data_IF_658736737872
#
_entry.id   IF_658736737872
#
_cell.length_a   1.000
_cell.length_b   1.000
_cell.length_c   1.000
_cell.angle_alpha   90.00
_cell.angle_beta   90.00
_cell.angle_gamma   90.00
#
_symmetry.space_group_name_H-M   'P 1'
#
loop_
_entity.id
_entity.type
_entity.pdbx_description
1 polymer ?
#
# COMPACT_ATOMS: atom_id res chain seq x y z
N UNK A 1 0.22 45.90 31.84
CA UNK A 1 1.77 45.63 31.69
C UNK A 1 1.80 43.71 31.42
N UNK A 2 0.94 43.00 30.63
CA UNK A 2 1.27 41.78 31.07
C UNK A 2 1.15 41.16 30.02
N UNK A 3 0.43 41.30 28.89
CA UNK A 3 0.12 40.49 27.27
C UNK A 3 1.19 40.76 26.53
N UNK A 4 1.17 41.86 26.45
CA UNK A 4 2.37 42.64 25.21
C UNK A 4 3.90 41.66 25.46
N UNK A 5 4.23 42.01 26.91
CA UNK A 5 6.13 41.48 27.17
C UNK A 5 5.33 40.07 27.10
N UNK A 6 4.65 38.92 27.88
CA UNK A 6 4.52 37.53 26.98
C UNK A 6 4.43 37.09 25.70
N UNK A 7 3.71 38.38 24.76
CA UNK A 7 4.04 37.37 23.66
C UNK A 7 5.09 38.28 23.16
N UNK A 8 6.17 39.25 23.18
CA UNK A 8 7.33 39.07 23.39
C UNK A 8 8.29 38.33 23.33
N UNK A 9 8.55 37.45 24.72
CA UNK A 9 9.15 36.60 25.31
C UNK A 9 8.58 35.39 24.46
N UNK A 10 7.12 35.06 24.19
CA UNK A 10 7.82 33.72 23.36
C UNK A 10 8.37 33.81 21.70
N UNK A 11 7.90 35.20 21.21
CA UNK A 11 8.50 35.37 19.80
C UNK A 11 9.85 35.49 20.41
N UNK A 12 10.76 35.60 21.03
CA UNK A 12 12.22 36.13 20.89
C UNK A 12 12.62 34.54 21.50
N UNK A 13 11.81 33.78 21.87
CA UNK A 13 12.35 32.33 22.29
C UNK A 13 12.07 31.44 20.64
N UNK A 14 10.75 31.59 20.15
CA UNK A 14 10.94 30.93 18.65
C UNK A 14 12.19 31.85 17.99
N UNK A 15 12.08 32.87 17.74
CA UNK A 15 13.54 33.87 17.18
C UNK A 15 14.64 32.78 17.53
N UNK A 16 14.43 32.60 18.36
CA UNK A 16 16.00 31.94 19.29
C UNK A 16 15.90 30.30 18.73
N UNK A 17 15.28 29.46 19.10
CA UNK A 17 14.75 28.34 18.17
C UNK A 17 15.02 28.36 17.08
N UNK A 18 14.75 29.43 15.98
CA UNK A 18 14.57 29.00 14.43
C UNK A 18 16.03 29.77 14.30
N UNK A 19 16.92 30.50 15.08
CA UNK A 19 18.21 30.77 14.74
C UNK A 19 19.12 29.47 15.09
N UNK A 20 19.00 28.65 15.59
CA UNK A 20 19.59 27.16 16.42
C UNK A 20 19.27 26.44 15.01
N UNK A 21 17.99 26.51 14.74
CA UNK A 21 17.54 25.84 13.37
C UNK A 21 18.57 26.24 12.57
N UNK A 22 18.30 27.43 11.93
CA UNK A 22 18.63 27.79 10.77
C UNK A 22 20.21 27.77 11.29
N UNK A 23 21.14 27.81 12.36
CA UNK A 23 22.51 27.63 12.54
C UNK A 23 22.83 25.76 12.24
N UNK A 24 21.96 24.73 12.61
CA UNK A 24 22.31 23.70 11.98
C UNK A 24 21.68 23.64 10.58
N UNK A 25 20.99 24.62 10.32
CA UNK A 25 20.94 24.01 8.71
C UNK A 25 22.14 24.81 7.63
N UNK A 26 22.77 25.94 8.12
CA UNK A 26 23.86 26.09 7.58
C UNK A 26 25.25 25.18 7.89
N UNK A 27 25.06 24.64 9.42
CA UNK A 27 26.25 23.64 9.11
C UNK A 27 26.13 22.45 8.54
N UNK A 28 24.61 21.77 7.70
CA UNK A 28 24.58 21.26 7.15
C UNK A 28 25.11 21.13 5.53
N UNK A 29 26.45 21.10 4.55
CA UNK A 29 26.76 21.28 3.44
C UNK A 29 25.85 20.63 2.85
N UNK A 30 25.01 21.03 1.58
CA UNK A 30 24.29 20.79 0.65
C UNK A 30 24.71 19.46 0.68
N UNK A 31 23.81 18.18 0.73
CA UNK A 31 24.44 16.71 0.26
C UNK A 31 24.10 16.51 -1.58
N UNK A 32 25.39 17.23 -1.99
CA UNK A 32 24.76 17.44 -3.25
C UNK A 32 25.46 15.87 -4.02
N UNK A 33 25.69 15.41 -3.19
CA UNK A 33 25.49 13.59 -3.52
C UNK A 33 24.41 12.82 -3.71
N UNK A 34 24.13 12.45 -5.00
CA UNK A 34 22.76 11.72 -4.84
C UNK A 34 22.20 11.05 -3.42
N UNK A 35 21.56 11.27 -2.44
CA UNK A 35 21.27 10.45 -1.20
C UNK A 35 20.83 9.07 -2.12
N UNK A 36 21.77 7.66 -1.92
CA UNK A 36 21.96 6.74 -2.65
C UNK A 36 20.47 6.39 -2.02
N UNK A 37 19.46 5.92 -3.00
CA UNK A 37 18.18 5.83 -2.84
C UNK A 37 17.76 4.31 -2.64
N UNK A 38 19.17 3.84 -1.63
CA UNK A 38 19.52 2.25 -1.07
C UNK A 38 18.80 2.92 0.36
N UNK A 39 18.36 4.07 0.33
CA UNK A 39 18.42 4.87 1.87
C UNK A 39 17.09 4.38 2.59
N UNK A 40 16.00 3.88 1.66
CA UNK A 40 14.68 3.54 2.77
C UNK A 40 15.37 1.83 2.98
N UNK A 41 15.59 2.41 4.43
CA UNK A 41 15.74 0.98 5.34
C UNK A 41 14.36 0.29 5.39
N UNK A 42 14.37 -1.13 5.26
CA UNK A 42 13.10 -1.99 5.05
C UNK A 42 12.44 -1.53 6.73
N UNK A 43 11.43 -0.96 6.59
CA UNK A 43 10.35 -1.10 7.74
C UNK A 43 10.27 0.85 8.26
N UNK A 44 10.92 1.69 7.73
CA UNK A 44 9.84 3.34 7.85
C UNK A 44 9.17 3.81 6.62
N UNK A 45 8.12 4.23 6.98
CA UNK A 45 7.32 4.80 5.97
C UNK A 45 8.15 6.36 5.59
N UNK A 46 7.99 6.38 4.05
CA UNK A 46 8.30 7.62 3.72
C UNK A 46 7.27 8.87 3.60
N UNK A 47 7.93 9.59 3.71
CA UNK A 47 7.28 11.40 4.09
C UNK A 47 6.38 11.10 4.68
N UNK A 48 6.06 10.40 5.86
CA UNK A 48 4.48 10.42 6.72
C UNK A 48 4.91 10.57 8.23
N UNK A 49 6.00 11.22 8.81
CA UNK A 49 6.29 10.93 9.69
C UNK A 49 5.53 11.82 11.11
N UNK A 50 5.36 12.83 10.41
CA UNK A 50 4.11 13.47 11.11
C UNK A 50 2.83 13.10 11.83
N UNK A 51 1.84 12.83 10.48
CA UNK A 51 1.29 11.46 10.49
C UNK A 51 1.18 10.49 10.95
N UNK A 52 2.05 9.85 11.42
CA UNK A 52 2.81 8.23 11.55
C UNK A 52 2.42 8.98 13.28
N UNK A 53 3.48 9.86 13.70
CA UNK A 53 3.64 10.30 15.20
C UNK A 53 2.19 10.86 15.55
N UNK A 54 1.46 11.62 14.93
CA UNK A 54 -0.02 12.00 15.53
C UNK A 54 -0.62 10.98 15.93
N UNK A 55 -0.49 10.28 15.07
CA UNK A 55 -1.48 8.62 15.56
C UNK A 55 -0.94 7.96 16.42
N UNK A 56 0.03 8.11 17.06
CA UNK A 56 0.78 6.97 17.87
C UNK A 56 0.77 8.35 19.27
N UNK A 57 0.39 9.23 19.28
CA UNK A 57 0.03 10.20 20.86
C UNK A 57 -1.05 10.00 20.69
N UNK A 58 -2.16 10.00 19.53
CA UNK A 58 -3.76 9.64 20.19
C UNK A 58 -3.27 8.42 20.52
N UNK A 59 -2.79 7.15 20.57
CA UNK A 59 -3.37 5.88 20.81
C UNK A 59 -2.50 5.54 22.43
N UNK A 60 -1.75 5.97 22.35
CA UNK A 60 -0.95 6.31 23.78
C UNK A 60 -1.23 7.36 24.93
N UNK A 61 -2.15 8.04 24.35
CA UNK A 61 -3.24 9.20 25.25
C UNK A 61 -4.05 8.48 26.14
N UNK A 62 -3.69 8.39 27.24
CA UNK A 62 -4.30 6.85 28.45
C UNK A 62 -6.02 7.89 28.82
N UNK A 63 -5.92 9.34 27.89
CA UNK A 63 -7.00 10.22 28.49
C UNK A 63 -7.04 10.16 30.35
N UNK A 64 -6.80 12.42 29.99
CA UNK A 64 -6.66 12.86 31.51
C UNK A 64 -8.33 11.93 32.26
N UNK A 65 -8.39 12.39 33.98
CA UNK A 65 -9.35 12.53 34.47
C UNK A 65 -11.03 12.75 33.97
N UNK A 66 -10.57 14.00 33.47
CA UNK A 66 -12.41 14.57 32.71
C UNK A 66 -12.76 13.60 31.49
N UNK A 67 -11.53 12.72 30.53
CA UNK A 67 -12.29 12.20 29.64
C UNK A 67 -13.45 10.60 29.84
N UNK A 68 -13.84 10.60 31.16
CA UNK A 68 -14.60 9.52 31.18
C UNK A 68 -14.63 8.84 30.49
N UNK A 69 -13.29 7.63 30.55
CA UNK A 69 -13.35 6.38 29.46
C UNK A 69 -14.00 6.49 28.33
N UNK A 70 -14.21 7.53 27.78
CA UNK A 70 -15.00 7.13 26.41
C UNK A 70 -13.86 6.30 25.17
N UNK A 71 -14.23 5.37 25.01
CA UNK A 71 -13.60 4.88 23.10
C UNK A 71 -13.30 6.24 22.73
N UNK A 72 -12.23 6.23 22.39
CA UNK A 72 -11.15 6.79 21.36
C UNK A 72 -11.59 6.34 19.76
N UNK A 73 -11.95 6.41 18.85
CA UNK A 73 -11.84 6.68 17.18
C UNK A 73 -11.16 7.48 16.32
N UNK A 74 -10.18 7.26 15.44
CA UNK A 74 -9.49 7.97 14.92
C UNK A 74 -9.54 7.63 13.02
N UNK A 75 -10.01 8.45 12.70
CA UNK A 75 -10.41 8.05 11.13
C UNK A 75 -8.88 8.51 10.26
N UNK A 76 -8.60 7.86 9.55
CA UNK A 76 -7.08 8.21 8.86
C UNK A 76 -8.33 8.49 7.51
N UNK A 77 -8.29 9.43 6.65
CA UNK A 77 -8.90 9.65 5.32
C UNK A 77 -8.16 10.07 4.20
N UNK A 78 -8.17 10.04 2.96
CA UNK A 78 -7.70 9.80 1.84
C UNK A 78 -7.38 9.54 0.27
N UNK A 79 -7.56 9.75 -0.65
CA UNK A 79 -7.57 9.20 -1.79
C UNK A 79 -7.02 7.64 -1.99
N UNK A 80 -7.10 6.82 -2.79
CA UNK A 80 -6.62 5.68 -3.22
C UNK A 80 -5.55 5.77 -3.06
N UNK A 81 -4.76 4.67 -2.93
CA UNK A 81 -3.18 4.46 -3.45
C UNK A 81 -2.27 5.63 -2.55
N UNK A 82 -2.74 6.63 -1.52
CA UNK A 82 -1.90 7.47 -0.85
C UNK A 82 -1.51 7.13 0.45
N UNK A 83 -1.59 6.13 0.57
CA UNK A 83 -0.77 4.96 2.25
C UNK A 83 -1.59 4.47 3.40
N UNK A 84 -2.66 4.94 3.10
CA UNK A 84 -3.45 5.13 4.68
C UNK A 84 -3.52 3.80 5.00
N UNK A 85 -3.56 2.17 4.82
CA UNK A 85 -3.41 1.24 5.37
C UNK A 85 -1.60 1.29 5.27
N UNK A 86 -0.83 1.56 5.02
CA UNK A 86 0.64 1.25 5.10
C UNK A 86 0.63 2.22 6.32
N UNK A 87 0.03 3.03 6.80
CA UNK A 87 0.70 3.82 7.64
C UNK A 87 -0.03 3.63 8.89
N UNK A 88 -1.53 2.73 8.74
CA UNK A 88 -1.75 2.20 10.25
C UNK A 88 -1.01 0.94 9.99
N UNK A 89 -0.01 0.17 9.38
CA UNK A 89 0.46 -1.18 9.75
C UNK A 89 1.62 -0.30 10.21
N UNK A 90 2.48 0.89 9.89
CA UNK A 90 4.06 1.16 10.35
C UNK A 90 3.39 1.71 11.95
N UNK A 91 2.43 2.57 11.97
CA UNK A 91 1.51 2.72 13.00
C UNK A 91 1.58 0.99 14.21
N UNK A 92 1.09 0.17 13.84
CA UNK A 92 0.77 -0.64 14.67
C UNK A 92 2.11 -1.74 14.83
N UNK A 93 3.32 -1.53 13.72
CA UNK A 93 4.37 -2.06 14.33
C UNK A 93 5.10 -1.61 14.32
N UNK A 94 4.80 -0.24 15.27
CA UNK A 94 5.91 0.70 16.00
C UNK A 94 5.83 0.03 18.05
N UNK A 95 6.84 -0.07 17.89
CA UNK A 95 7.43 -0.63 19.43
C UNK A 95 6.28 -0.15 20.40
N UNK A 96 6.09 0.73 20.73
CA UNK A 96 6.01 1.76 21.98
C UNK A 96 4.04 1.27 21.38
N UNK A 97 3.51 0.91 20.55
CA UNK A 97 2.02 0.82 20.09
C UNK A 97 1.92 -0.79 20.47
N UNK A 98 2.69 -1.83 20.13
CA UNK A 98 2.86 -3.12 20.48
C UNK A 98 2.51 -3.18 21.96
N UNK A 99 3.47 -2.35 22.40
CA UNK A 99 3.90 -2.44 24.22
C UNK A 99 2.59 -2.02 24.77
N UNK A 100 1.78 -1.18 24.08
CA UNK A 100 0.63 -0.39 25.00
C UNK A 100 -0.92 -0.88 24.61
N UNK A 101 -0.92 -1.82 23.12
CA UNK A 101 -1.70 -3.02 22.91
C UNK A 101 -1.46 -4.28 23.00
N UNK A 102 -1.70 -5.13 23.61
CA UNK A 102 -1.45 -6.64 23.97
C UNK A 102 -1.97 -7.27 23.11
N UNK A 103 -3.39 -6.68 21.74
CA UNK A 103 -4.21 -7.36 21.10
C UNK A 103 -4.15 -6.27 19.86
N UNK A 104 -3.75 -6.45 18.78
CA UNK A 104 -3.45 -5.30 17.86
C UNK A 104 -5.07 -6.24 16.49
N UNK A 105 -6.02 -5.81 16.24
CA UNK A 105 -7.25 -6.82 15.31
C UNK A 105 -7.49 -5.79 14.14
N UNK A 106 -7.11 -6.41 13.10
CA UNK A 106 -7.71 -5.77 12.01
C UNK A 106 -9.02 -6.39 11.30
N UNK A 107 -9.52 -5.52 10.64
CA UNK A 107 -10.57 -6.11 10.13
C UNK A 107 -10.95 -4.97 8.76
N UNK A 108 -11.58 -6.12 7.72
CA UNK A 108 -12.40 -5.36 6.93
C UNK A 108 -13.97 -5.74 6.62
N UNK A 109 -14.48 -6.37 7.36
CA UNK A 109 -15.81 -6.59 7.67
C UNK A 109 -16.01 -7.91 7.49
N UNK A 110 -15.30 -8.57 6.04
CA UNK A 110 -14.84 -10.28 5.58
C UNK A 110 -14.07 -10.64 6.26
N UNK A 111 -13.18 -10.35 6.69
CA UNK A 111 -12.10 -11.07 7.52
C UNK A 111 -11.60 -9.86 8.56
N UNK A 112 -11.31 -10.84 9.86
CA UNK A 112 -10.91 -10.35 10.82
C UNK A 112 -9.39 -11.32 11.38
N UNK A 113 -8.42 -10.53 11.20
CA UNK A 113 -6.85 -10.80 11.96
C UNK A 113 -6.73 -10.38 13.35
N UNK A 114 -6.18 -10.99 14.37
CA UNK A 114 -5.68 -10.61 15.61
C UNK A 114 -4.25 -10.54 15.10
N UNK A 115 -3.52 -10.00 15.76
CA UNK A 115 -1.84 -10.00 16.18
C UNK A 115 -1.63 -10.00 17.65
N UNK A 116 -1.46 -10.83 18.27
CA UNK A 116 -1.30 -11.04 19.70
C UNK A 116 0.24 -11.28 20.12
N UNK A 117 0.37 -10.37 21.24
CA UNK A 117 2.25 -10.98 21.58
C UNK A 117 2.14 -11.86 21.66
N UNK A 118 3.18 -13.12 21.76
CA UNK A 118 3.43 -14.49 21.71
C UNK A 118 2.28 -15.51 21.45
N UNK A 119 1.13 -15.46 21.04
CA UNK A 119 0.10 -16.22 20.18
C UNK A 119 0.01 -16.47 18.87
N UNK A 120 -0.75 -17.54 18.26
CA UNK A 120 -0.69 -17.52 16.95
C UNK A 120 -1.48 -16.30 16.52
N UNK A 121 -1.34 -16.36 15.18
CA UNK A 121 -2.25 -15.35 14.51
C UNK A 121 -3.44 -16.07 14.35
N UNK A 122 -4.66 -15.45 14.60
CA UNK A 122 -5.92 -15.85 14.57
C UNK A 122 -6.34 -15.34 13.22
N UNK A 123 -7.21 -15.77 12.85
CA UNK A 123 -8.02 -15.18 11.39
C UNK A 123 -9.47 -15.73 11.23
N UNK A 124 -10.59 -15.06 11.51
CA UNK A 124 -11.85 -15.34 11.66
C UNK A 124 -11.96 -14.80 10.06
N UNK A 125 -12.69 -14.95 8.92
CA UNK A 125 -12.79 -14.96 7.67
C UNK A 125 -14.65 -15.39 7.73
N UNK A 126 -15.48 -14.51 6.73
CA UNK A 126 -16.33 -15.36 6.54
C UNK A 126 -16.44 -15.36 4.97
N UNK A 127 -17.18 -16.54 4.08
CA UNK A 127 -16.97 -16.90 2.95
C UNK A 127 -17.79 -15.12 2.36
N UNK A 128 -18.80 -14.81 2.44
CA UNK A 128 -19.82 -13.73 2.36
C UNK A 128 -19.10 -12.75 3.18
N UNK A 129 -18.54 -11.40 2.40
CA UNK A 129 -18.95 -10.09 3.49
C UNK A 129 -19.67 -9.84 4.20
N UNK A 130 -19.62 -10.12 5.61
CA UNK A 130 -20.39 -9.70 7.34
C UNK A 130 -21.13 -8.59 6.45
N UNK A 131 -22.16 -8.76 5.86
CA UNK A 131 -23.14 -7.52 5.54
C UNK A 131 -24.28 -7.05 7.02
N UNK A 132 -24.52 -7.67 8.29
CA UNK A 132 -24.96 -7.92 9.56
C UNK A 132 -24.03 -7.14 10.52
N UNK A 133 -24.73 -6.22 10.87
CA UNK A 133 -24.27 -6.01 12.21
C UNK A 133 -24.10 -7.31 13.42
N UNK A 134 -25.33 -7.90 13.28
CA UNK A 134 -25.38 -8.74 14.43
C UNK A 134 -23.86 -10.00 14.05
N UNK A 135 -24.62 -10.47 13.09
CA UNK A 135 -23.39 -11.85 12.64
C UNK A 135 -21.53 -11.24 12.79
N UNK A 136 -21.84 -9.87 12.83
CA UNK A 136 -20.49 -9.57 13.49
C UNK A 136 -20.21 -9.53 14.67
N UNK A 137 -21.05 -8.90 15.52
CA UNK A 137 -20.96 -8.93 17.11
C UNK A 137 -20.93 -10.39 17.27
N UNK A 138 -21.27 -11.39 16.85
CA UNK A 138 -21.15 -12.85 16.99
C UNK A 138 -19.19 -12.85 17.20
N UNK A 139 -18.96 -13.01 16.32
CA UNK A 139 -17.59 -13.27 15.95
C UNK A 139 -16.64 -12.19 16.80
N UNK A 140 -17.17 -11.30 17.14
CA UNK A 140 -16.50 -10.42 18.25
C UNK A 140 -16.79 -10.55 19.33
N UNK A 141 -17.96 -11.71 19.50
CA UNK A 141 -17.98 -12.44 20.97
C UNK A 141 -17.22 -13.75 21.16
N UNK A 142 -17.01 -14.26 20.43
CA UNK A 142 -15.63 -15.14 20.35
C UNK A 142 -14.29 -14.90 20.58
N UNK A 143 -14.34 -13.34 20.33
CA UNK A 143 -12.78 -13.06 20.01
C UNK A 143 -12.57 -12.17 21.62
N UNK A 144 -14.11 -11.45 22.33
CA UNK A 144 -14.12 -10.91 23.17
C UNK A 144 -13.77 -11.59 24.72
N UNK A 145 -14.19 -13.18 24.66
CA UNK A 145 -13.93 -14.12 26.12
C UNK A 145 -11.92 -14.10 25.52
N UNK A 146 -11.95 -13.94 24.51
CA UNK A 146 -10.16 -14.52 24.19
C UNK A 146 -9.07 -13.03 24.33
N UNK A 147 -9.30 -12.27 23.75
CA UNK A 147 -9.19 -11.25 23.41
C UNK A 147 -9.77 -9.70 24.26
N UNK A 148 -10.68 -9.69 23.70
CA UNK A 148 -11.37 -7.86 23.92
C UNK A 148 -11.58 -7.71 25.41
N UNK A 149 -11.27 -8.43 26.28
CA UNK A 149 -11.23 -8.45 27.60
C UNK A 149 -10.05 -7.61 27.96
N UNK A 150 -9.10 -7.96 27.26
CA UNK A 150 -7.44 -6.66 27.66
C UNK A 150 -7.81 -5.53 26.37
N UNK A 151 -7.04 -4.81 26.91
CA UNK A 151 -6.75 -3.32 25.62
C UNK A 151 -6.44 -4.04 24.40
N UNK A 152 -7.54 -3.12 23.76
CA UNK A 152 -6.87 -3.72 22.25
C UNK A 152 -6.84 -2.22 21.59
N UNK A 153 -6.67 -2.27 20.37
CA UNK A 153 -6.96 -1.61 19.17
C UNK A 153 -6.98 -2.39 17.92
N UNK A 154 -8.34 -1.96 17.66
CA UNK A 154 -9.11 -2.35 16.42
C UNK A 154 -9.11 -1.39 15.43
N UNK A 155 -8.28 -1.87 14.49
CA UNK A 155 -7.92 -1.25 12.77
C UNK A 155 -9.26 -1.93 11.73
N UNK A 156 -10.26 -0.85 11.18
CA UNK A 156 -11.07 -0.90 10.69
C UNK A 156 -10.52 -0.22 9.22
N UNK A 157 -10.27 -1.30 7.93
CA UNK A 157 -9.91 -1.36 6.85
C UNK A 157 -10.78 -1.23 5.48
N UNK A 158 -10.49 0.36 4.76
CA UNK A 158 -10.82 0.61 3.83
C UNK A 158 -13.09 0.34 3.97
N UNK A 159 -13.19 1.42 4.97
CA UNK A 159 -14.30 1.67 5.52
C UNK A 159 -15.08 2.37 4.33
N UNK A 160 -16.16 2.55 3.91
CA UNK A 160 -16.68 2.87 2.75
C UNK A 160 -18.16 3.50 3.41
N UNK A 161 -19.16 3.81 2.76
CA UNK A 161 -20.39 4.44 3.17
C UNK A 161 -21.57 3.52 3.85
N UNK A 162 -21.57 2.22 3.24
CA UNK A 162 -21.87 1.27 3.20
C UNK A 162 -21.81 0.27 4.96
N UNK A 163 -20.40 -0.12 5.12
CA UNK A 163 -19.80 -0.45 5.82
C UNK A 163 -20.05 0.42 7.17
N UNK A 164 -20.04 2.26 7.23
CA UNK A 164 -20.03 2.93 7.96
C UNK A 164 -21.44 3.00 8.72
N UNK A 165 -22.73 2.48 8.26
CA UNK A 165 -23.88 2.27 8.78
C UNK A 165 -23.35 1.17 9.79
N UNK A 166 -22.88 -0.47 9.41
CA UNK A 166 -22.62 -1.41 9.82
C UNK A 166 -21.55 -0.88 11.35
N UNK A 167 -20.49 -0.23 11.27
CA UNK A 167 -19.72 0.26 11.82
C UNK A 167 -20.39 1.16 13.23
N UNK A 168 -21.07 1.88 13.26
CA UNK A 168 -22.22 2.74 13.75
C UNK A 168 -22.67 1.58 14.65
N UNK A 169 -23.68 0.84 14.21
CA UNK A 169 -24.09 -0.39 14.86
C UNK A 169 -23.13 -1.15 16.32
N UNK A 170 -21.87 -1.60 15.57
CA UNK A 170 -20.94 -2.09 16.20
C UNK A 170 -20.04 -1.23 17.41
N UNK A 171 -19.93 -0.01 17.24
CA UNK A 171 -20.05 1.17 18.34
C UNK A 171 -19.79 0.95 19.70
N UNK A 172 -21.52 0.69 19.89
CA UNK A 172 -21.46 0.66 21.13
C UNK A 172 -21.21 -0.77 21.65
N UNK A 173 -20.64 -1.86 21.13
CA UNK A 173 -20.33 -2.86 21.98
C UNK A 173 -18.85 -2.70 22.33
N UNK A 174 -18.11 -2.04 20.65
CA UNK A 174 -16.84 -2.01 21.50
C UNK A 174 -16.50 -0.91 22.76
N UNK A 175 -17.73 0.13 22.92
CA UNK A 175 -17.83 1.00 24.54
C UNK A 175 -17.27 0.65 25.61
N UNK A 176 -17.76 -1.33 25.58
CA UNK A 176 -18.05 -1.79 26.74
C UNK A 176 -16.94 -2.94 26.95
N UNK A 177 -15.55 -2.23 26.00
CA UNK A 177 -14.46 -2.74 25.79
C UNK A 177 -13.33 -2.15 27.05
N UNK A 178 -12.04 -2.81 27.10
CA UNK A 178 -11.60 -2.04 28.41
C UNK A 178 -10.97 -1.28 28.44
N UNK A 179 -11.06 0.11 29.17
CA UNK A 179 -10.56 0.90 29.27
C UNK A 179 -8.97 1.29 28.36
N UNK A 180 -8.88 2.60 27.83
CA UNK A 180 -7.88 2.78 26.44
C UNK A 180 -7.83 1.87 25.81
N UNK A 181 -8.57 0.93 25.34
CA UNK A 181 -8.84 0.89 23.71
C UNK A 181 -8.85 1.85 23.01
N UNK A 182 -8.45 1.90 21.70
CA UNK A 182 -8.96 2.28 20.62
C UNK A 182 -9.23 1.51 19.34
N UNK A 183 -10.05 2.45 18.42
CA UNK A 183 -10.69 2.17 17.06
C UNK A 183 -9.54 3.14 16.33
N UNK A 184 -9.13 2.49 14.70
CA UNK A 184 -8.55 3.32 13.88
C UNK A 184 -9.06 2.91 12.50
N UNK A 185 -10.21 3.77 11.70
CA UNK A 185 -10.21 3.92 10.35
C UNK A 185 -9.98 4.27 9.45
N UNK A 186 -9.86 3.26 8.32
CA UNK A 186 -9.06 3.88 6.96
C UNK A 186 -10.53 3.70 6.30
N UNK A 187 -10.23 5.25 5.52
CA UNK A 187 -11.32 5.72 4.52
C UNK A 187 -10.84 6.39 3.55
N UNK A 188 -11.69 6.46 2.37
CA UNK A 188 -11.36 7.23 1.10
C UNK A 188 -12.68 7.93 0.49
N UNK A 189 -14.07 7.66 1.86
CA UNK A 189 -14.94 8.49 2.06
C UNK A 189 -14.57 9.49 2.74
N UNK A 190 -15.31 10.98 2.70
CA UNK A 190 -15.10 11.93 3.86
C UNK A 190 -15.78 11.99 4.55
N UNK A 191 -17.11 11.10 4.25
CA UNK A 191 -18.78 10.96 5.16
C UNK A 191 -18.02 9.89 6.09
N UNK A 192 -17.55 9.24 6.60
CA UNK A 192 -16.85 7.74 7.38
C UNK A 192 -15.90 8.52 8.34
N UNK A 193 -15.80 10.10 7.92
CA UNK A 193 -14.62 10.82 9.55
C UNK A 193 -15.68 11.06 10.21
N UNK A 194 -16.95 10.99 10.60
CA UNK A 194 -17.37 11.62 11.06
C UNK A 194 -18.18 10.57 12.29
N UNK A 195 -17.67 9.73 12.56
CA UNK A 195 -17.76 8.48 13.46
C UNK A 195 -16.44 9.04 13.96
N UNK A 196 -15.24 9.79 13.82
CA UNK A 196 -14.27 9.49 15.00
C UNK A 196 -14.88 10.42 15.97
N UNK A 197 -13.59 10.40 16.90
CA UNK A 197 -13.92 11.20 18.30
C UNK A 197 -13.18 12.08 18.59
N UNK A 198 -12.28 12.34 17.52
CA UNK A 198 -11.32 13.37 17.61
C UNK A 198 -11.00 13.90 16.02
N UNK A 199 -10.44 14.76 15.70
CA UNK A 199 -10.16 15.20 14.31
C UNK A 199 -9.57 14.44 13.23
N UNK A 200 -10.05 14.05 12.24
CA UNK A 200 -8.95 13.09 11.04
C UNK A 200 -8.29 13.55 10.96
N UNK A 201 -7.07 12.22 10.32
CA UNK A 201 -6.12 12.44 10.35
C UNK A 201 -6.38 12.73 8.25
N UNK A 202 -5.93 13.52 8.05
CA UNK A 202 -6.48 13.79 6.15
C UNK A 202 -4.83 13.76 5.76
N UNK A 203 -4.62 12.74 4.98
CA UNK A 203 -4.10 11.97 4.19
C UNK A 203 -3.71 12.42 3.15
N UNK A 204 -3.14 13.70 2.40
CA UNK A 204 -2.85 14.49 1.13
C UNK A 204 -2.51 13.58 -0.02
N UNK A 205 -2.19 13.56 -1.43
CA UNK A 205 -1.56 13.43 -2.18
C UNK A 205 0.23 13.71 -1.40
N UNK A 206 1.04 12.96 -1.90
CA UNK A 206 2.62 13.89 -1.54
C UNK A 206 2.92 14.87 -2.27
N UNK A 207 3.70 15.49 -1.89
CA UNK A 207 3.72 16.58 -2.89
C UNK A 207 5.38 15.66 -4.23
N UNK A 208 4.95 16.48 -5.42
CA UNK A 208 5.66 15.74 -6.28
C UNK A 208 7.27 15.42 -6.13
N UNK A 209 7.67 16.82 -5.34
CA UNK A 209 9.50 16.46 -5.08
C UNK A 209 9.83 15.41 -4.34
N UNK A 210 8.71 15.52 -3.35
CA UNK A 210 9.43 14.14 -2.16
C UNK A 210 8.77 12.90 -3.29
N UNK A 211 7.94 13.30 -3.92
CA UNK A 211 7.23 11.82 -4.63
C UNK A 211 8.15 11.03 -5.58
N UNK A 212 8.48 12.75 -6.00
CA UNK A 212 9.71 12.35 -7.41
C UNK A 212 10.82 11.46 -6.27
N UNK A 213 11.60 11.86 -5.42
CA UNK A 213 12.58 10.88 -4.64
C UNK A 213 12.18 9.34 -4.13
N UNK A 214 10.37 9.32 -3.70
CA UNK A 214 10.54 7.91 -3.47
C UNK A 214 10.10 6.77 -4.90
N UNK A 215 10.34 7.35 -5.84
CA UNK A 215 10.16 7.12 -7.44
C UNK A 215 11.30 6.58 -7.62
N UNK A 216 11.88 7.76 -7.53
CA UNK A 216 13.83 7.22 -8.05
C UNK A 216 13.91 6.15 -7.22
N UNK A 217 13.88 5.76 -6.08
CA UNK A 217 14.31 4.93 -5.47
C UNK A 217 13.54 3.27 -6.05
N UNK A 218 12.90 3.38 -6.70
CA UNK A 218 11.82 2.18 -6.83
C UNK A 218 12.57 1.81 -8.65
N UNK A 219 12.76 3.11 -9.89
CA UNK A 219 12.82 3.07 -10.31
C UNK A 219 14.52 3.34 -11.29
N UNK A 220 14.80 3.60 -10.43
CA UNK A 220 16.70 4.16 -10.70
C UNK A 220 17.70 3.37 -9.45
N UNK A 221 17.21 3.59 -8.61
CA UNK A 221 18.23 2.98 -7.68
C UNK A 221 19.75 1.93 -8.16
N UNK A 222 20.76 3.15 -8.24
CA UNK A 222 21.98 3.16 -8.25
C UNK A 222 22.95 2.63 -9.67
N UNK A 223 22.24 2.88 -10.68
CA UNK A 223 22.76 2.51 -11.71
C UNK A 223 23.57 4.06 -12.36
N UNK A 224 24.15 3.70 -13.58
CA UNK A 224 24.61 4.91 -14.10
C UNK A 224 23.42 5.51 -15.10
N UNK A 225 22.43 4.84 -14.86
CA UNK A 225 20.88 5.31 -15.47
C UNK A 225 20.83 7.13 -14.85
N UNK A 226 20.82 6.88 -13.59
CA UNK A 226 20.73 8.39 -13.07
C UNK A 226 21.53 9.49 -13.38
N UNK A 227 22.39 9.29 -14.32
CA UNK A 227 23.57 10.38 -14.96
C UNK A 227 23.39 10.58 -16.09
N UNK A 228 22.61 10.15 -17.21
CA UNK A 228 21.60 10.67 -18.32
C UNK A 228 20.42 11.14 -17.77
N UNK A 229 20.65 12.70 -18.62
CA UNK A 229 19.65 13.51 -18.44
C UNK A 229 18.05 13.50 -18.60
N UNK A 230 17.85 12.25 -20.03
CA UNK A 230 17.32 12.54 -20.73
C UNK A 230 16.22 11.02 -19.86
N UNK A 231 16.87 9.97 -19.31
CA UNK A 231 16.34 9.14 -18.53
C UNK A 231 15.72 9.71 -16.87
N UNK A 232 16.38 10.93 -16.66
CA UNK A 232 16.07 11.70 -15.73
C UNK A 232 14.76 12.31 -16.20
N UNK A 233 14.44 12.93 -16.69
CA UNK A 233 13.41 13.62 -17.49
C UNK A 233 12.30 13.01 -17.58
N UNK A 234 12.57 11.73 -18.81
CA UNK A 234 10.84 10.63 -18.61
C UNK A 234 10.97 9.48 -17.60
N UNK A 235 11.63 9.41 -17.01
CA UNK A 235 10.91 9.36 -14.92
C UNK A 235 10.39 10.77 -14.24
N UNK A 236 10.91 11.24 -14.23
CA UNK A 236 9.67 12.47 -14.04
C UNK A 236 8.87 12.67 -14.84
N UNK A 237 8.56 12.83 -15.72
CA UNK A 237 7.22 13.13 -16.61
C UNK A 237 6.58 11.67 -16.05
N UNK A 238 6.96 10.27 -16.08
CA UNK A 238 6.62 9.57 -15.81
C UNK A 238 5.89 9.23 -14.16
N UNK A 239 6.50 9.95 -13.36
CA UNK A 239 6.29 10.69 -12.01
C UNK A 239 5.16 11.57 -11.71
N UNK A 240 5.08 12.27 -12.01
CA UNK A 240 4.09 13.22 -12.40
C UNK A 240 3.16 12.61 -13.14
N UNK A 241 2.68 11.65 -13.89
CA UNK A 241 1.58 11.17 -14.63
C UNK A 241 1.26 10.05 -13.42
N UNK A 242 1.83 9.90 -12.58
CA UNK A 242 1.42 8.39 -11.63
C UNK A 242 0.84 9.52 -10.23
N UNK A 243 0.92 10.89 -10.42
CA UNK A 243 0.29 11.59 -9.17
C UNK A 243 0.42 11.10 -7.82
N UNK A 244 1.49 10.99 -7.26
CA UNK A 244 1.77 10.51 -6.11
C UNK A 244 1.66 8.91 -5.27
N UNK A 245 0.86 8.12 -6.97
CA UNK A 245 0.32 6.84 -6.18
C UNK A 245 1.68 5.80 -5.76
N UNK A 246 1.97 5.48 -4.92
CA UNK A 246 3.10 4.79 -4.03
C UNK A 246 2.81 3.40 -4.79
N UNK A 247 1.58 3.01 -4.73
CA UNK A 247 1.67 1.34 -5.43
C UNK A 247 1.84 1.77 -7.00
N UNK A 248 1.73 2.80 -7.64
CA UNK A 248 1.90 2.97 -9.09
C UNK A 248 3.73 3.26 -9.14
N UNK A 249 3.84 3.89 -8.35
CA UNK A 249 5.30 4.26 -8.38
C UNK A 249 6.43 2.94 -7.43
N UNK A 250 5.88 1.95 -7.23
CA UNK A 250 6.13 0.41 -6.47
C UNK A 250 6.47 -0.21 -7.91
N UNK A 251 5.52 -0.11 -8.31
CA UNK A 251 4.94 -1.15 -10.21
C UNK A 251 5.81 -0.73 -11.26
N UNK A 252 5.26 0.55 -11.73
CA UNK A 252 6.20 1.08 -12.59
C UNK A 252 7.64 1.10 -12.72
N UNK A 253 8.52 1.78 -11.40
CA UNK A 253 9.32 1.92 -10.91
C UNK A 253 10.24 0.54 -11.09
N UNK A 254 9.50 -0.58 -10.84
CA UNK A 254 10.32 -1.95 -11.00
C UNK A 254 10.58 -2.37 -11.95
N UNK A 255 9.29 -2.15 -12.97
CA UNK A 255 9.45 -2.23 -14.53
C UNK A 255 10.50 -1.69 -14.90
N UNK A 256 9.97 -0.83 -14.99
CA UNK A 256 10.72 0.73 -15.42
C UNK A 256 12.60 0.39 -15.32
N UNK A 257 13.02 -0.02 -14.09
CA UNK A 257 14.36 -0.80 -13.38
C UNK A 257 14.60 -1.92 -13.96
N UNK A 258 13.94 -2.78 -14.21
CA UNK A 258 14.31 -3.86 -14.74
C UNK A 258 14.95 -3.50 -16.45
N UNK A 259 14.35 -2.32 -16.82
CA UNK A 259 13.84 -2.05 -18.50
C UNK A 259 15.02 -0.91 -19.00
N UNK A 260 16.20 -0.61 -18.57
CA UNK A 260 16.90 0.96 -18.26
C UNK A 260 16.82 1.05 -19.48
N UNK A 261 15.58 1.47 -20.35
CA UNK A 261 16.14 1.81 -21.93
C UNK A 261 14.64 3.11 -21.61
N UNK A 262 15.60 4.42 -22.77
CA UNK A 262 14.94 5.38 -23.11
C UNK A 262 13.50 4.80 -23.48
N UNK A 263 13.82 4.75 -24.87
CA UNK A 263 12.86 4.40 -26.06
C UNK A 263 11.18 3.51 -25.06
N UNK A 264 11.53 2.65 -23.90
CA UNK A 264 10.81 1.60 -23.15
C UNK A 264 10.09 2.81 -22.16
N UNK A 265 10.78 3.60 -21.59
CA UNK A 265 10.22 4.85 -20.56
C UNK A 265 9.50 5.68 -21.76
N UNK A 266 9.69 6.32 -22.77
CA UNK A 266 9.14 6.84 -23.21
C UNK A 266 7.45 6.29 -24.08
N UNK A 267 8.03 5.31 -24.30
CA UNK A 267 6.24 4.16 -24.35
C UNK A 267 5.48 4.02 -23.11
N UNK A 268 5.55 3.69 -21.97
CA UNK A 268 5.14 3.85 -20.86
C UNK A 268 4.87 5.07 -20.12
N UNK A 269 5.50 6.19 -20.71
CA UNK A 269 4.87 7.54 -20.70
C UNK A 269 3.74 7.98 -21.00
N UNK A 270 4.07 7.73 -22.77
CA UNK A 270 2.79 7.36 -23.30
C UNK A 270 1.43 6.69 -23.33
N UNK A 271 1.69 5.50 -22.74
CA UNK A 271 0.44 4.89 -21.63
C UNK A 271 0.18 5.54 -20.90
N UNK A 272 -1.97 4.86 -20.29
CA UNK A 272 -2.94 4.97 -19.94
C UNK A 272 -2.33 5.37 -18.32
N UNK A 273 -1.16 5.26 -17.99
CA UNK A 273 -0.48 4.55 -16.76
C UNK A 273 -1.10 6.07 -15.65
N UNK A 274 -1.51 7.35 -15.59
CA UNK A 274 -2.08 8.16 -14.81
C UNK A 274 -3.51 8.33 -14.72
N UNK A 275 -4.15 7.79 -15.61
CA UNK A 275 -5.88 7.43 -15.76
C UNK A 275 -6.22 6.94 -14.63
N UNK A 276 -5.85 5.70 -14.40
CA UNK A 276 -5.68 4.65 -13.00
C UNK A 276 -5.65 5.14 -12.06
N UNK A 277 -5.20 6.54 -11.26
CA UNK A 277 -5.27 7.05 -9.79
C UNK A 277 -6.56 7.49 -9.38
N UNK A 278 -7.71 7.02 -10.08
CA UNK A 278 -8.82 7.32 -9.47
C UNK A 278 -9.96 6.27 -9.53
N UNK A 279 -9.76 5.12 -10.00
CA UNK A 279 -10.75 3.71 -9.51
C UNK A 279 -10.32 2.71 -9.35
N UNK A 280 -8.86 2.16 -9.64
CA UNK A 280 -8.47 1.28 -9.71
C UNK A 280 -7.45 0.64 -8.45
N UNK A 281 -7.86 -0.74 -7.88
CA UNK A 281 -7.30 -1.69 -7.01
C UNK A 281 -5.78 -2.20 -7.54
N UNK A 282 -5.27 -1.82 -8.63
CA UNK A 282 -4.09 -1.53 -9.03
C UNK A 282 -3.66 -2.37 -10.87
N UNK A 283 -5.26 -2.80 -10.75
CA UNK A 283 -5.22 -4.06 -12.28
C UNK A 283 -4.22 -2.79 -13.63
N UNK A 284 -4.93 -1.15 -13.27
CA UNK A 284 -4.70 -0.61 -15.14
C UNK A 284 -3.05 -0.15 -14.82
N UNK A 285 -2.44 -0.21 -13.47
CA UNK A 285 -0.88 -0.27 -14.37
C UNK A 285 -0.46 -1.23 -14.26
N UNK A 286 -0.84 -2.50 -14.29
CA UNK A 286 0.06 -3.72 -14.78
C UNK A 286 -0.76 -3.84 -15.98
N UNK A 287 -2.07 -3.64 -16.81
CA UNK A 287 -2.99 -3.97 -17.96
C UNK A 287 -2.09 -2.81 -18.63
N UNK A 288 -1.97 -1.86 -18.78
CA UNK A 288 -1.16 -0.68 -19.12
C UNK A 288 0.49 -0.90 -19.81
N UNK A 289 0.68 -1.60 -18.87
CA UNK A 289 2.54 -2.00 -18.80
C UNK A 289 2.49 -3.35 -20.06
N UNK A 290 1.50 -3.95 -19.67
CA UNK A 290 1.17 -5.24 -20.50
C UNK A 290 1.54 -5.08 -21.65
N UNK A 291 0.44 -4.47 -22.22
CA UNK A 291 0.29 -3.63 -23.70
C UNK A 291 1.82 -3.36 -24.28
N UNK A 292 2.56 -2.26 -23.32
CA UNK A 292 3.74 -2.23 -23.74
C UNK A 292 4.85 -2.78 -23.58
N UNK A 293 4.85 -3.86 -22.93
CA UNK A 293 5.82 -4.86 -21.94
C UNK A 293 6.37 -6.38 -22.90
N UNK A 294 4.58 -7.11 -23.84
CA UNK A 294 4.41 -8.16 -24.40
C UNK A 294 4.99 -7.90 -25.55
N UNK A 295 5.73 -9.52 -25.93
CA UNK A 295 6.08 -9.47 -27.13
C UNK A 295 5.34 -9.61 -27.82
N UNK A 296 5.47 -8.96 -29.28
CA UNK A 296 3.95 -9.44 -30.48
C UNK A 296 3.40 -10.61 -30.21
N UNK A 297 3.91 -11.52 -30.00
CA UNK A 297 3.23 -13.52 -30.08
C UNK A 297 2.41 -13.28 -28.47
N UNK A 298 2.39 -12.02 -27.63
CA UNK A 298 1.81 -12.49 -25.72
C UNK A 298 0.47 -11.13 -26.52
N UNK A 299 -0.15 -11.54 -25.82
CA UNK A 299 -1.54 -10.09 -25.73
C UNK A 299 -1.71 -10.60 -24.36
N UNK A 300 -2.22 -9.78 -23.36
CA UNK A 300 -2.88 -9.50 -22.01
C UNK A 300 -3.87 -9.67 -22.53
N UNK A 301 -5.26 -10.95 -22.38
CA UNK A 301 -6.44 -10.45 -22.42
C UNK A 301 -7.05 -10.09 -21.12
N UNK A 302 -7.07 -10.66 -19.99
CA UNK A 302 -7.20 -9.97 -18.89
C UNK A 302 -6.22 -10.11 -17.63
N UNK A 303 -6.56 -9.13 -16.43
CA UNK A 303 -5.57 -8.90 -15.29
C UNK A 303 -6.74 -9.19 -14.44
N UNK A 304 -6.69 -10.24 -13.13
CA UNK A 304 -7.16 -10.54 -12.17
C UNK A 304 -6.42 -10.44 -11.16
N UNK A 305 -7.19 -10.11 -9.89
CA UNK A 305 -7.03 -9.96 -8.59
C UNK A 305 -7.56 -11.02 -7.93
N UNK A 306 -6.21 -12.14 -6.97
CA UNK A 306 -6.64 -13.05 -6.32
C UNK A 306 -6.45 -12.69 -4.94
N UNK A 307 -6.95 -13.08 -3.79
CA UNK A 307 -6.56 -13.35 -2.83
C UNK A 307 -5.79 -14.41 -1.93
N UNK A 308 -6.24 -15.91 -2.89
CA UNK A 308 -5.68 -17.03 -2.76
C UNK A 308 -4.13 -17.20 -3.39
N UNK A 309 -3.39 -18.03 -2.81
CA UNK A 309 -2.04 -17.66 -3.19
C UNK A 309 -1.68 -18.65 -4.76
N UNK A 310 -1.56 -17.56 -5.67
CA UNK A 310 -1.05 -18.29 -7.06
C UNK A 310 -0.22 -19.29 -6.72
N UNK A 311 -0.72 -21.24 -7.01
CA UNK A 311 0.60 -22.22 -7.02
C UNK A 311 1.41 -21.66 -7.99
N UNK A 312 2.67 -21.77 -7.22
CA UNK A 312 4.12 -21.22 -7.77
C UNK A 312 4.41 -21.56 -8.47
N UNK A 313 3.58 -22.47 -9.68
CA UNK A 313 4.15 -23.30 -10.95
C UNK A 313 2.90 -22.71 -11.75
N UNK A 314 3.11 -22.30 -12.73
CA UNK A 314 2.25 -21.62 -13.77
C UNK A 314 1.31 -22.94 -14.52
N UNK A 315 0.29 -22.74 -14.41
CA UNK A 315 -0.54 -23.41 -14.92
C UNK A 315 -1.09 -22.50 -16.50
N UNK A 316 -0.74 -23.86 -17.68
CA UNK A 316 -0.79 -23.74 -18.10
C UNK A 316 -2.56 -24.84 -18.80
N UNK A 317 -3.23 -23.48 -19.18
CA UNK A 317 -4.55 -24.05 -19.27
C UNK A 317 -4.29 -24.53 -21.05
N UNK A 318 -3.98 -25.27 -21.51
CA UNK A 318 -4.09 -25.79 -22.66
C UNK A 318 -5.51 -26.19 -23.10
N UNK A 319 -6.14 -25.38 -23.52
CA UNK A 319 -7.41 -25.86 -24.53
C UNK A 319 -7.18 -25.69 -25.75
N UNK A 320 -6.84 -27.13 -26.54
CA UNK A 320 -6.63 -28.10 -27.38
C UNK A 320 -8.44 -27.03 -28.33
N UNK A 321 -7.75 -26.25 -29.21
CA UNK A 321 -8.82 -25.80 -30.38
C UNK A 321 -8.71 -26.26 -31.48
N UNK A 322 -9.50 -27.02 -32.44
CA UNK A 322 -9.40 -28.21 -33.49
C UNK A 322 -8.56 -27.35 -34.69
N UNK A 323 -8.23 -26.13 -34.85
CA UNK A 323 -7.14 -25.51 -36.28
C UNK A 323 -6.73 -24.38 -35.69
N UNK A 324 -5.69 -24.29 -35.08
CA UNK A 324 -4.65 -22.56 -35.20
C UNK A 324 -4.15 -22.72 -33.59
N UNK A 325 -3.05 -22.94 -33.31
CA UNK A 325 -3.01 -22.85 -31.72
C UNK A 325 -2.56 -21.32 -30.88
N UNK A 326 -4.03 -20.87 -30.96
CA UNK A 326 -4.23 -20.01 -29.64
C UNK A 326 -3.55 -20.28 -28.24
N UNK A 327 -2.43 -20.45 -27.61
CA UNK A 327 -2.57 -21.02 -26.14
C UNK A 327 -2.50 -19.67 -24.98
N UNK A 328 -3.15 -20.04 -24.08
CA UNK A 328 -3.39 -19.56 -23.26
C UNK A 328 -2.71 -19.97 -21.89
N UNK A 329 -1.83 -18.67 -21.33
CA UNK A 329 -0.76 -18.56 -19.91
C UNK A 329 -1.81 -17.51 -18.86
N UNK A 330 -1.64 -18.35 -17.65
CA UNK A 330 -2.08 -17.44 -16.72
C UNK A 330 -0.27 -17.21 -15.84
N UNK A 331 -0.17 -15.98 -15.94
CA UNK A 331 1.19 -15.20 -15.14
C UNK A 331 0.91 -14.46 -14.43
N UNK A 332 1.88 -14.92 -12.92
CA UNK A 332 1.68 -14.05 -11.70
C UNK A 332 2.43 -13.06 -12.36
N UNK A 333 1.41 -11.68 -12.16
CA UNK A 333 2.28 -10.00 -12.17
C UNK A 333 3.21 -9.40 -10.93
N UNK A 334 2.39 -9.75 -10.22
CA UNK A 334 2.79 -9.13 -8.55
C UNK A 334 2.19 -9.58 -7.66
N UNK A 335 2.72 -9.47 -5.94
CA UNK A 335 2.41 -9.98 -5.21
C UNK A 335 2.19 -8.68 -3.93
N UNK A 336 1.26 -8.35 -3.75
CA UNK A 336 1.25 -6.93 -2.72
C UNK A 336 0.79 -7.63 -1.48
N UNK A 337 1.37 -7.33 -0.13
CA UNK A 337 1.31 -8.00 1.03
C UNK A 337 0.60 -6.88 2.13
N UNK A 338 -0.53 -7.49 2.67
CA UNK A 338 -1.46 -6.34 3.41
C UNK A 338 -1.41 -7.34 4.78
N UNK A 339 -1.65 -6.22 5.68
CA UNK A 339 -1.48 -7.03 6.78
C UNK A 339 -2.75 -8.06 7.19
N UNK A 340 -4.04 -7.88 6.30
CA UNK A 340 -4.89 -8.61 6.52
C UNK A 340 -4.92 -10.01 5.43
N UNK A 341 -4.41 -9.56 4.15
CA UNK A 341 -4.29 -10.12 2.83
C UNK A 341 -3.06 -10.66 2.33
N UNK A 342 -2.55 -11.21 1.19
CA UNK A 342 -1.63 -10.87 0.16
C UNK A 342 -3.07 -10.74 -0.81
N UNK A 343 -2.46 -9.60 -1.99
CA UNK A 343 -3.26 -9.82 -3.22
C UNK A 343 -2.28 -9.68 -4.58
N UNK A 344 -2.75 -11.09 -4.74
CA UNK A 344 -1.84 -11.39 -6.19
C UNK A 344 -2.53 -11.21 -7.64
N UNK A 345 -1.74 -10.25 -8.53
CA UNK A 345 -2.22 -10.16 -9.61
C UNK A 345 -1.51 -10.86 -10.62
N UNK A 346 -2.61 -11.27 -11.60
CA UNK A 346 -2.48 -12.28 -12.32
C UNK A 346 -3.33 -12.12 -14.06
N UNK A 347 -2.38 -12.06 -14.31
CA UNK A 347 -2.42 -11.95 -16.40
C UNK A 347 -3.03 -13.19 -17.32
N UNK A 348 -3.93 -13.07 -17.48
CA UNK A 348 -4.67 -13.97 -18.64
C UNK A 348 -3.66 -13.77 -19.60
N UNK A 349 -3.25 -14.42 -20.43
CA UNK A 349 -2.50 -13.77 -21.41
C UNK A 349 -2.80 -14.86 -22.51
N UNK A 350 -2.89 -14.44 -24.09
CA UNK A 350 -3.31 -15.50 -25.39
C UNK A 350 -1.71 -15.56 -25.91
N UNK A 351 -1.52 -16.72 -26.08
CA UNK A 351 -0.39 -16.68 -26.92
C UNK A 351 -0.64 -17.59 -28.49
N UNK A 352 -0.08 -16.44 -29.81
CA UNK A 352 0.00 -16.78 -31.09
C UNK A 352 1.44 -17.75 -31.11
N UNK A 353 1.12 -18.74 -31.41
CA UNK A 353 2.43 -19.45 -32.10
C UNK A 353 3.13 -18.59 -33.26
N UNK A 354 4.22 -19.06 -33.55
CA UNK A 354 4.74 -18.51 -34.90
C UNK A 354 4.41 -19.46 -35.61
N UNK A 355 4.41 -19.09 -36.87
CA UNK A 355 4.19 -19.90 -38.26
C UNK A 355 5.05 -21.02 -38.34
N UNK A 356 4.39 -22.62 -38.34
CA UNK A 356 4.71 -23.77 -37.63
C UNK A 356 6.15 -23.61 -39.15
N UNK A 357 7.34 -23.73 -38.66
CA UNK A 357 7.71 -24.58 -39.51
C UNK A 357 9.01 -25.94 -38.67
N UNK A 358 8.62 -26.98 -39.51
CA UNK A 358 8.52 -28.49 -38.47
C UNK A 358 9.24 -28.86 -38.63
N UNK A 359 11.01 -28.14 -38.23
CA UNK A 359 12.41 -28.88 -37.53
C UNK A 359 12.47 -27.99 -35.93
N UNK A 360 11.60 -28.24 -35.07
CA UNK A 360 11.86 -27.75 -33.76
C UNK A 360 11.16 -28.98 -33.22
N UNK A 361 11.18 -30.28 -33.34
CA UNK A 361 10.72 -31.27 -32.44
C UNK A 361 11.47 -32.17 -32.19
N UNK A 362 12.55 -31.85 -31.54
CA UNK A 362 13.33 -32.86 -30.44
C UNK A 362 13.83 -31.95 -29.24
N UNK A 363 13.04 -31.64 -28.09
CA UNK A 363 13.47 -31.49 -26.52
C UNK A 363 12.91 -31.23 -26.01
N UNK A 364 12.21 -32.35 -25.00
CA UNK A 364 11.56 -32.60 -23.90
C UNK A 364 11.42 -31.12 -22.74
N UNK A 365 12.00 -30.44 -22.79
CA UNK A 365 12.43 -29.47 -22.06
C UNK A 365 11.91 -28.02 -22.77
N UNK A 366 11.68 -27.97 -23.79
CA UNK A 366 10.92 -26.20 -24.56
C UNK A 366 9.64 -26.27 -24.69
N UNK A 367 8.71 -26.04 -24.10
CA UNK A 367 7.39 -26.09 -23.77
C UNK A 367 7.50 -24.94 -23.11
N UNK A 368 8.31 -24.19 -22.00
CA UNK A 368 8.39 -23.32 -21.41
C UNK A 368 9.81 -21.79 -21.71
N UNK A 369 10.23 -22.20 -23.01
CA UNK A 369 11.01 -21.38 -23.15
C UNK A 369 10.02 -20.25 -23.78
N UNK A 370 9.17 -19.99 -24.18
CA UNK A 370 8.77 -18.69 -24.81
C UNK A 370 7.92 -18.04 -23.65
N UNK A 371 7.84 -18.43 -22.23
CA UNK A 371 7.20 -18.17 -20.88
C UNK A 371 8.52 -17.50 -20.19
N UNK A 372 9.72 -17.80 -20.90
CA UNK A 372 10.74 -17.39 -19.88
C UNK A 372 11.12 -15.40 -20.49
N UNK A 373 10.64 -15.17 -21.19
CA UNK A 373 10.42 -13.67 -21.56
C UNK A 373 9.45 -13.12 -20.80
N UNK A 374 8.08 -13.85 -20.65
CA UNK A 374 7.05 -12.96 -20.01
C UNK A 374 7.23 -12.94 -18.37
N UNK A 375 8.12 -14.15 -17.83
CA UNK A 375 8.80 -13.81 -16.18
C UNK A 375 9.57 -12.67 -16.64
N UNK A 376 10.88 -12.72 -17.42
CA UNK A 376 11.75 -11.83 -17.20
C UNK A 376 11.19 -10.31 -17.26
N UNK A 377 9.90 -10.13 -18.32
CA UNK A 377 9.35 -8.85 -18.33
C UNK A 377 8.36 -8.42 -16.94
N UNK A 378 7.97 -9.12 -16.09
CA UNK A 378 7.28 -9.08 -14.90
C UNK A 378 7.98 -9.80 -13.81
N UNK A 379 8.78 -9.31 -13.83
CA UNK A 379 10.24 -10.16 -12.89
C UNK A 379 8.99 -10.46 -11.37
N UNK A 380 9.41 -11.76 -10.96
CA UNK A 380 8.17 -12.01 -9.54
C UNK A 380 8.53 -11.04 -8.68
N UNK A 381 7.28 -10.19 -8.66
CA UNK A 381 7.34 -8.91 -7.81
C UNK A 381 6.89 -9.40 -6.64
N UNK A 382 7.59 -10.21 -6.31
CA UNK A 382 7.63 -10.56 -4.47
C UNK A 382 7.80 -9.43 -3.55
N UNK A 383 6.77 -9.22 -3.12
CA UNK A 383 7.31 -8.30 -1.56
C UNK A 383 6.47 -6.92 -2.21
N UNK A 384 5.59 -6.38 -2.86
CA UNK A 384 4.93 -5.42 -2.81
C UNK A 384 4.51 -5.20 -1.18
N UNK A 385 5.07 -4.98 0.02
CA UNK A 385 4.56 -4.30 1.15
C UNK A 385 4.19 -3.02 0.38
N UNK A 386 2.96 -2.91 0.58
CA UNK A 386 2.46 -1.54 0.35
C UNK A 386 2.22 -0.25 1.34
#
# INVERSE_FOLDING_TARGET
MTMLTRVVEILETISGDLKEFMMLLQNCQPIHRPLATNIFIEGQMFGRHVEKQRIINFLLHDGGPSTGGKLGVLPIVGGMGVGKTTLAQHVCDDERVRNHFPIILYSNFSYTRAMARGEAVFVLGSKNAVRDAKKFIKILHVLKEKYLSKRFLMVFEDVDMGKKQMLEELLPFFRHGKRGSRIMITTNNRGVASLGTVQPINLKVMPHQEYWFFFKAHAFAGRDVEEDPRMLAAGNAIARKLNGSFFGAKIVGRVLKAHPNLRFWCKVLGSNIGGLSLLGDGIGYIADLAENLLPNYANICEVTISKTPYPSQTELASVVAPRGDIGFAKVLLCRSVLPLQSLYYTAHCSLRGPDYSPEFTKLEGSRFAHLTPLKKIFPKISNICV
#
